data_IF_123450381455
#
_entry.id   IF_123450381455
#
_cell.length_a   1.000
_cell.length_b   1.000
_cell.length_c   1.000
_cell.angle_alpha   90.00
_cell.angle_beta   90.00
_cell.angle_gamma   90.00
#
_symmetry.space_group_name_H-M   'P 1'
#
loop_
_entity.id
_entity.type
_entity.pdbx_description
1 polymer ?
#
# COMPACT_ATOMS: atom_id res chain seq x y z
N UNK A 1 8.46 0.72 -4.14
CA UNK A 1 8.21 0.45 -5.40
C UNK A 1 9.69 0.07 -6.19
N UNK A 2 9.42 -0.05 -7.81
CA UNK A 2 10.55 -0.49 -8.52
C UNK A 2 11.58 0.56 -8.64
N UNK A 3 11.43 1.88 -8.04
CA UNK A 3 12.47 2.76 -8.01
C UNK A 3 13.02 2.59 -6.55
N UNK A 4 12.60 1.99 -5.75
CA UNK A 4 13.11 1.97 -4.54
C UNK A 4 14.19 0.67 -4.06
N UNK A 5 13.67 -0.59 -4.66
CA UNK A 5 14.30 -1.81 -4.56
C UNK A 5 14.57 -1.85 -5.88
N UNK A 6 14.98 -1.23 -7.02
CA UNK A 6 15.44 -1.94 -8.61
C UNK A 6 14.19 -2.66 -9.36
N UNK A 7 14.00 -2.99 -10.24
CA UNK A 7 13.26 -3.62 -11.30
C UNK A 7 13.28 -5.34 -11.27
N UNK A 8 15.12 -5.65 -10.75
CA UNK A 8 15.28 -6.59 -9.99
C UNK A 8 15.52 -6.58 -9.35
N UNK A 9 15.34 -6.83 -8.09
CA UNK A 9 15.88 -6.84 -6.94
C UNK A 9 17.00 -7.40 -6.10
N UNK A 10 18.09 -6.85 -5.77
CA UNK A 10 18.99 -7.27 -4.95
C UNK A 10 18.74 -7.38 -3.42
N UNK A 11 19.55 -8.37 -2.97
CA UNK A 11 19.75 -8.24 -1.38
C UNK A 11 20.18 -6.66 -0.78
N UNK A 12 21.33 -5.94 -1.45
CA UNK A 12 21.82 -5.16 -0.90
C UNK A 12 20.63 -3.86 -1.27
N UNK A 13 20.10 -3.92 -2.09
CA UNK A 13 19.03 -2.96 -2.80
C UNK A 13 17.32 -3.03 -1.26
N UNK A 14 17.02 -4.27 -1.10
CA UNK A 14 16.46 -4.64 0.32
C UNK A 14 16.97 -4.28 1.32
N UNK A 15 18.31 -4.49 1.58
CA UNK A 15 18.52 -3.91 3.07
C UNK A 15 19.02 -2.33 2.95
N UNK A 16 19.20 -2.09 2.23
CA UNK A 16 19.51 -0.32 1.58
C UNK A 16 18.04 0.16 2.29
N UNK A 17 17.26 -0.12 1.43
CA UNK A 17 15.27 0.28 1.90
C UNK A 17 15.22 0.03 3.12
N UNK A 18 15.54 -1.34 3.78
CA UNK A 18 14.83 -1.40 5.07
C UNK A 18 15.59 -0.46 6.36
N UNK A 19 17.32 0.07 5.90
CA UNK A 19 17.78 0.39 6.84
C UNK A 19 17.41 2.09 6.80
N UNK A 20 17.08 2.76 6.11
CA UNK A 20 16.45 3.71 4.96
C UNK A 20 15.09 4.26 5.86
N UNK A 21 14.26 3.30 5.81
CA UNK A 21 12.58 3.11 5.60
C UNK A 21 11.88 2.13 6.38
N UNK A 22 12.44 1.16 6.84
CA UNK A 22 11.86 0.50 7.93
C UNK A 22 11.19 -1.12 6.54
N UNK A 23 9.99 -1.49 7.86
CA UNK A 23 9.90 -2.86 6.93
C UNK A 23 9.48 -2.18 5.61
N UNK A 24 10.01 -3.21 4.57
CA UNK A 24 9.31 -3.58 3.07
C UNK A 24 8.04 -4.35 2.87
N UNK A 25 7.60 -5.31 3.97
CA UNK A 25 6.08 -5.49 4.11
C UNK A 25 6.14 -5.63 5.48
N UNK A 26 5.06 -5.58 5.88
CA UNK A 26 4.20 -5.64 7.14
C UNK A 26 2.57 -5.60 7.10
N UNK A 27 1.96 -5.45 8.57
CA UNK A 27 0.64 -5.79 8.84
C UNK A 27 0.10 -4.66 9.38
N UNK A 28 -0.80 -4.15 9.41
CA UNK A 28 -1.55 -2.94 10.78
C UNK A 28 -3.20 -3.11 10.45
N UNK A 29 -3.61 -2.29 11.90
CA UNK A 29 -4.75 -2.78 12.06
C UNK A 29 -5.39 -1.13 12.38
N UNK A 30 -6.61 -0.48 11.83
CA UNK A 30 -7.54 0.15 11.95
C UNK A 30 -8.39 0.58 12.17
N UNK A 31 -9.63 0.52 13.38
CA UNK A 31 -10.91 0.72 13.67
C UNK A 31 -11.27 -0.35 12.97
N UNK A 32 -10.79 -1.70 13.39
CA UNK A 32 -11.64 -3.34 12.61
C UNK A 32 -10.91 -3.17 11.84
N UNK A 33 -10.77 -2.93 10.87
CA UNK A 33 -10.11 -2.88 9.82
C UNK A 33 -7.95 -3.83 9.70
N UNK A 34 -8.22 -4.78 8.64
CA UNK A 34 -6.33 -4.80 8.50
C UNK A 34 -6.24 -4.67 7.23
N UNK A 35 -4.58 -4.20 7.14
CA UNK A 35 -4.43 -3.85 6.10
C UNK A 35 -2.95 -4.52 6.07
N UNK A 36 -2.40 -4.70 4.75
CA UNK A 36 -1.37 -5.75 4.35
C UNK A 36 -0.79 -4.80 3.37
N UNK A 37 0.49 -4.54 3.52
CA UNK A 37 1.39 -3.91 2.81
C UNK A 37 2.51 -5.48 2.42
N UNK A 38 2.70 -5.31 1.26
CA UNK A 38 3.62 -6.36 0.79
C UNK A 38 5.00 -5.69 -0.24
N UNK A 39 5.72 -6.46 -0.40
CA UNK A 39 7.02 -5.90 -1.62
C UNK A 39 6.83 -7.26 -2.59
N UNK A 40 5.43 -6.16 -3.53
CA UNK A 40 5.17 -7.01 -4.89
C UNK A 40 6.54 -7.12 -6.02
N UNK A 41 7.50 -6.30 -5.32
CA UNK A 41 8.65 -7.02 -6.07
C UNK A 41 9.15 -7.61 -6.43
N UNK A 42 9.28 -8.93 -5.32
CA UNK A 42 9.90 -10.09 -5.41
C UNK A 42 8.93 -11.09 -6.34
N UNK A 43 7.49 -10.76 -6.70
CA UNK A 43 6.54 -11.45 -7.50
C UNK A 43 6.75 -10.78 -8.82
N UNK A 44 7.48 -10.10 -9.17
CA UNK A 44 7.88 -9.40 -10.49
C UNK A 44 9.04 -10.13 -10.69
N UNK A 45 10.29 -10.34 -10.24
CA UNK A 45 11.37 -10.63 -9.97
C UNK A 45 12.39 -10.89 -9.35
N UNK A 46 12.62 -12.11 -8.65
CA UNK A 46 12.75 -12.59 -7.43
C UNK A 46 14.34 -13.60 -7.54
N UNK A 47 14.80 -13.42 -8.85
CA UNK A 47 16.09 -13.78 -9.24
C UNK A 47 17.25 -13.65 -8.57
N UNK A 48 17.43 -12.25 -7.74
CA UNK A 48 18.47 -12.24 -6.77
C UNK A 48 18.04 -12.43 -5.30
N UNK A 49 17.27 -12.70 -5.06
CA UNK A 49 16.33 -12.79 -3.92
C UNK A 49 15.86 -13.65 -3.40
N UNK A 50 15.77 -14.95 -3.89
CA UNK A 50 15.09 -15.89 -3.81
C UNK A 50 14.52 -16.31 -2.55
N UNK A 51 15.37 -15.99 -1.45
CA UNK A 51 15.31 -16.63 0.14
C UNK A 51 14.43 -15.27 0.41
N UNK A 52 14.31 -14.00 0.26
CA UNK A 52 13.56 -12.93 0.38
C UNK A 52 12.16 -13.47 -0.09
N UNK A 53 11.92 -13.70 -1.05
CA UNK A 53 11.11 -14.09 -1.62
C UNK A 53 9.95 -14.87 -1.14
N UNK A 54 10.51 -15.96 -0.86
CA UNK A 54 10.28 -17.47 -0.19
C UNK A 54 9.41 -17.24 1.56
N UNK A 55 10.52 -16.34 2.12
CA UNK A 55 9.77 -15.64 3.82
C UNK A 55 8.81 -14.93 3.19
N UNK A 56 8.55 -14.05 2.72
CA UNK A 56 7.58 -13.35 1.82
C UNK A 56 6.12 -14.00 1.66
N UNK A 57 6.57 -14.77 0.97
CA UNK A 57 5.62 -16.05 0.18
C UNK A 57 5.11 -17.07 1.66
N UNK A 58 5.52 -17.21 2.34
CA UNK A 58 5.18 -17.87 3.93
C UNK A 58 4.50 -17.04 4.50
N UNK A 59 4.82 -15.89 4.56
CA UNK A 59 4.60 -14.87 5.43
C UNK A 59 2.91 -14.26 4.95
N UNK A 60 2.72 -13.84 4.16
CA UNK A 60 1.76 -13.31 3.32
C UNK A 60 0.71 -14.89 3.63
N UNK A 61 1.28 -16.28 3.25
CA UNK A 61 0.40 -16.63 3.75
C UNK A 61 -0.29 -17.42 5.54
N UNK A 62 0.53 -16.77 6.45
CA UNK A 62 0.15 -16.79 7.30
C UNK A 62 -1.06 -15.31 7.66
N UNK A 63 -0.32 -14.49 7.15
CA UNK A 63 -1.38 -13.69 7.33
C UNK A 63 -2.75 -13.45 6.56
N UNK A 64 -3.06 -13.82 5.55
CA UNK A 64 -4.28 -13.84 4.99
C UNK A 64 -5.04 -15.08 5.60
N UNK A 65 -4.49 -16.24 6.26
CA UNK A 65 -5.20 -17.32 7.47
C UNK A 65 -5.57 -16.30 8.26
N UNK A 66 -5.03 -15.52 8.91
CA UNK A 66 -5.42 -14.57 9.86
C UNK A 66 -6.44 -13.45 9.38
N UNK A 67 -6.22 -13.29 8.53
CA UNK A 67 -7.48 -12.04 7.60
C UNK A 67 -8.57 -12.95 7.65
N UNK A 68 -8.81 -14.35 7.16
CA UNK A 68 -9.77 -15.20 7.52
C UNK A 68 -10.83 -15.77 8.20
N UNK A 69 -10.07 -16.06 9.45
CA UNK A 69 -10.18 -16.40 10.76
C UNK A 69 -10.34 -15.14 11.42
N UNK A 70 -9.95 -14.43 10.95
CA UNK A 70 -10.52 -13.15 11.55
C UNK A 70 -11.61 -12.44 11.79
N UNK A 71 -12.35 -11.66 12.60
CA UNK A 71 -13.69 -11.08 12.51
C UNK A 71 -13.33 -9.60 11.94
N UNK A 72 -12.06 -8.64 10.83
CA UNK A 72 -12.22 -7.62 10.11
C UNK A 72 -13.51 -7.02 9.46
N UNK A 73 -13.88 -5.77 9.83
CA UNK A 73 -14.49 -5.12 8.71
C UNK A 73 -14.24 -5.27 7.50
N UNK A 74 -13.24 -4.58 7.29
CA UNK A 74 -12.31 -5.08 5.92
C UNK A 74 -10.46 -5.45 5.75
N UNK A 75 -10.34 -5.96 5.03
CA UNK A 75 -9.24 -6.50 4.87
C UNK A 75 -8.52 -5.82 3.60
N UNK A 76 -7.39 -5.32 3.52
CA UNK A 76 -6.99 -4.27 2.11
C UNK A 76 -5.17 -4.51 2.08
N UNK A 77 -5.08 -4.86 0.90
CA UNK A 77 -3.71 -4.94 0.24
C UNK A 77 -3.02 -3.45 -0.39
N UNK A 78 -1.94 -3.37 -0.06
CA UNK A 78 -0.90 -2.12 -0.51
C UNK A 78 -0.01 -2.72 -1.47
N UNK A 79 0.02 -2.64 -1.94
CA UNK A 79 1.45 -2.99 -3.06
C UNK A 79 2.27 -1.89 -4.59
N UNK A 80 3.01 -1.83 -5.04
CA UNK A 80 3.07 -0.91 -5.79
C UNK A 80 2.93 -1.13 -7.38
N UNK A 81 3.53 -2.31 -7.94
CA UNK A 81 3.22 -3.08 -9.21
C UNK A 81 1.45 -3.27 -8.90
N UNK A 82 0.85 -3.52 -10.20
CA UNK A 82 -1.02 -4.24 -10.16
C UNK A 82 -0.45 -5.24 -10.83
N UNK A 83 -1.43 -6.24 -10.20
CA UNK A 83 -1.75 -7.64 -10.81
C UNK A 83 -1.74 -7.66 -11.77
N UNK A 84 -3.25 -7.07 -12.33
CA UNK A 84 -3.26 -6.32 -14.05
C UNK A 84 -4.39 -4.76 -13.81
N UNK A 85 -4.00 -4.34 -15.14
CA UNK A 85 -4.97 -2.82 -15.23
C UNK A 85 -6.36 -2.76 -15.28
N UNK A 86 -6.74 -4.33 -16.07
CA UNK A 86 -8.34 -3.78 -16.15
C UNK A 86 -8.82 -5.28 -16.06
N UNK A 87 -8.47 -6.65 -16.50
CA UNK A 87 -9.15 -7.46 -16.25
C UNK A 87 -7.67 -8.44 -15.84
N UNK A 88 -8.29 -9.79 -15.03
CA UNK A 88 -7.43 -10.50 -14.82
C UNK A 88 -6.69 -11.24 -15.73
N UNK A 89 -7.32 -11.84 -16.99
CA UNK A 89 -6.73 -12.28 -18.21
C UNK A 89 -5.83 -11.16 -18.91
N UNK A 90 -5.61 -10.57 -18.78
CA UNK A 90 -5.28 -9.43 -19.79
C UNK A 90 -4.02 -9.88 -19.98
N UNK A 91 -3.42 -9.76 -20.87
CA UNK A 91 -1.81 -10.00 -21.70
C UNK A 91 -1.01 -9.44 -20.62
N UNK A 92 -0.03 -10.46 -20.74
CA UNK A 92 1.89 -9.95 -19.70
C UNK A 92 1.92 -8.61 -20.68
N UNK A 93 1.80 -7.76 -19.58
CA UNK A 93 2.50 -6.02 -19.97
C UNK A 93 3.83 -6.26 -19.06
N UNK A 94 4.84 -6.77 -19.50
CA UNK A 94 6.46 -6.69 -18.98
C UNK A 94 6.84 -5.32 -18.21
N UNK A 95 6.22 -4.37 -18.54
CA UNK A 95 6.39 -2.99 -17.86
C UNK A 95 5.28 -2.89 -16.58
N UNK A 96 4.30 -3.36 -16.90
CA UNK A 96 2.69 -2.80 -15.95
C UNK A 96 2.21 -3.73 -15.49
N UNK A 97 2.40 -4.94 -15.59
CA UNK A 97 1.61 -6.31 -14.72
C UNK A 97 2.43 -7.23 -14.50
N UNK A 98 1.92 -8.10 -13.53
CA UNK A 98 2.55 -9.57 -13.05
C UNK A 98 2.23 -10.69 -13.95
N UNK A 99 2.94 -11.25 -14.18
CA UNK A 99 2.62 -12.54 -15.47
C UNK A 99 1.57 -13.05 -14.36
N UNK A 100 0.95 -14.45 -15.69
CA UNK A 100 -0.36 -14.72 -15.41
C UNK A 100 -0.69 -15.99 -14.45
N UNK A 101 0.34 -16.65 -14.48
CA UNK A 101 0.68 -17.99 -13.06
C UNK A 101 0.56 -16.96 -11.46
N UNK A 102 1.27 -16.34 -11.66
CA UNK A 102 1.72 -15.40 -10.27
C UNK A 102 0.66 -14.67 -9.91
N UNK A 103 -0.15 -13.83 -11.09
CA UNK A 103 -0.97 -12.91 -10.52
C UNK A 103 -2.20 -13.98 -10.66
N UNK A 104 -3.16 -15.11 -11.12
CA UNK A 104 -3.90 -15.51 -10.55
C UNK A 104 -3.65 -16.36 -9.24
N UNK A 105 -2.68 -17.07 -9.19
CA UNK A 105 -2.44 -17.38 -7.70
C UNK A 105 -2.63 -16.53 -6.74
N UNK A 106 -1.96 -15.31 -6.62
CA UNK A 106 -1.96 -14.48 -5.42
C UNK A 106 -3.21 -13.36 -5.30
N UNK A 107 -3.94 -13.42 -6.92
CA UNK A 107 -5.31 -12.62 -6.72
C UNK A 107 -6.09 -13.52 -6.42
N UNK A 108 -6.30 -15.18 -6.35
CA UNK A 108 -7.59 -15.99 -5.73
C UNK A 108 -7.02 -16.19 -4.14
N UNK A 109 -5.65 -16.45 -4.08
CA UNK A 109 -5.41 -15.81 -2.55
C UNK A 109 -5.84 -15.00 -2.17
N UNK A 110 -6.02 -13.78 -2.19
CA UNK A 110 -6.28 -12.85 -1.64
C UNK A 110 -7.81 -12.65 -1.73
N UNK A 111 -8.51 -12.95 -2.55
CA UNK A 111 -10.17 -13.02 -2.81
C UNK A 111 -10.57 -14.27 -1.96
N UNK A 112 -10.02 -15.05 -1.48
CA UNK A 112 -10.46 -16.92 -0.37
C UNK A 112 -10.13 -16.45 0.65
N UNK A 113 -9.30 -15.06 1.28
CA UNK A 113 -8.94 -14.57 2.77
C UNK A 113 -9.97 -13.40 2.89
N UNK A 114 -10.70 -13.26 2.23
CA UNK A 114 -11.73 -11.72 2.39
C UNK A 114 -11.40 -10.30 1.85
N UNK A 115 -9.99 -10.42 1.40
CA UNK A 115 -9.57 -9.06 0.65
C UNK A 115 -10.44 -8.35 -0.33
N UNK A 116 -10.99 -7.21 0.03
CA UNK A 116 -12.07 -6.11 -0.60
C UNK A 116 -11.24 -5.14 -1.49
N UNK A 117 -10.27 -4.80 -1.04
CA UNK A 117 -9.31 -3.55 -2.16
C UNK A 117 -7.76 -3.90 -2.11
N UNK A 118 -7.22 -3.84 -2.97
CA UNK A 118 -5.80 -4.20 -3.26
C UNK A 118 -5.66 -2.35 -4.26
N UNK A 119 -4.68 -1.80 -3.19
CA UNK A 119 -4.43 -0.66 -3.91
C UNK A 119 -3.22 -0.67 -4.33
N UNK A 120 -2.62 -0.01 -5.80
CA UNK A 120 -1.42 -0.05 -6.33
C UNK A 120 -1.18 0.85 -7.27
N UNK A 121 0.19 1.67 -7.44
CA UNK A 121 0.54 2.75 -8.44
C UNK A 121 1.44 1.93 -9.74
N UNK A 122 2.23 2.54 -9.72
CA UNK A 122 3.18 2.01 -10.85
C UNK A 122 2.74 2.40 -12.64
N UNK A 123 1.15 2.39 -12.76
CA UNK A 123 1.16 2.43 -14.26
C UNK A 123 1.01 4.04 -14.86
N UNK A 124 1.28 4.86 -13.38
CA UNK A 124 1.34 6.75 -14.18
C UNK A 124 -0.24 7.00 -15.03
N UNK A 125 -1.41 6.38 -14.69
CA UNK A 125 -2.88 6.22 -14.90
C UNK A 125 -3.44 5.91 -13.81
N UNK A 126 -4.69 6.70 -13.76
CA UNK A 126 -6.03 5.77 -13.02
C UNK A 126 -5.98 4.74 -13.93
N UNK A 127 -5.90 3.46 -13.55
CA UNK A 127 -6.54 1.94 -13.84
C UNK A 127 -7.45 1.32 -12.99
N UNK A 128 -7.63 -0.25 -13.19
CA UNK A 128 -8.49 -0.30 -12.35
C UNK A 128 -9.52 -1.89 -12.71
N UNK A 129 -9.55 -2.94 -12.09
CA UNK A 129 -10.74 -3.72 -12.33
C UNK A 129 -11.49 -4.51 -11.45
N UNK A 130 -12.60 -5.49 -11.12
CA UNK A 130 -12.88 -6.24 -10.36
C UNK A 130 -12.35 -7.60 -10.64
N UNK A 131 -12.21 -8.79 -9.24
CA UNK A 131 -11.92 -10.16 -9.92
C UNK A 131 -12.92 -10.48 -8.70
N UNK A 132 -14.36 -10.97 -9.07
CA UNK A 132 -15.27 -10.98 -8.42
C UNK A 132 -15.71 -9.74 -7.80
N UNK A 133 -16.49 -10.14 -6.31
CA UNK A 133 -16.18 -9.02 -4.92
C UNK A 133 -14.84 -8.07 -4.53
N UNK A 134 -13.89 -8.58 -5.23
CA UNK A 134 -12.46 -7.62 -5.09
C UNK A 134 -12.37 -6.47 -5.94
N UNK A 135 -12.04 -5.57 -5.59
CA UNK A 135 -11.41 -4.79 -6.54
C UNK A 135 -10.20 -4.12 -6.44
N UNK A 136 -9.35 -4.33 -7.61
CA UNK A 136 -7.89 -3.66 -7.86
C UNK A 136 -8.05 -2.11 -8.13
N UNK A 137 -7.08 -1.56 -7.60
CA UNK A 137 -7.57 -0.14 -8.26
C UNK A 137 -5.81 0.59 -8.18
N UNK A 138 -5.69 1.34 -9.09
CA UNK A 138 -4.39 1.98 -9.78
C UNK A 138 -4.55 3.32 -10.05
N UNK A 139 -3.41 3.70 -9.03
CA UNK A 139 -3.40 5.54 -8.80
C UNK A 139 -2.48 5.95 -9.57
N UNK A 140 -2.87 7.06 -10.25
CA UNK A 140 -1.69 7.59 -10.93
C UNK A 140 -0.90 8.64 -10.40
N UNK A 141 0.20 8.55 -11.23
CA UNK A 141 1.49 9.18 -10.33
C UNK A 141 1.15 11.16 -9.91
N UNK A 142 2.30 11.28 -9.51
CA UNK A 142 1.71 13.13 -9.43
C UNK A 142 2.92 13.80 -9.73
N UNK A 143 4.15 13.51 -9.85
CA UNK A 143 4.91 13.95 -10.71
C UNK A 143 5.28 13.56 -12.43
N UNK A 144 4.56 12.34 -12.86
CA UNK A 144 5.50 11.80 -13.68
C UNK A 144 4.11 10.90 -14.35
N UNK A 145 3.17 11.80 -14.41
CA UNK A 145 1.39 11.15 -15.15
C UNK A 145 2.64 10.59 -16.73
N UNK A 146 1.24 9.84 -17.14
CA UNK A 146 1.71 9.35 -18.56
C UNK A 146 0.10 9.43 -19.08
N UNK A 147 -0.43 10.63 -19.46
CA UNK A 147 -2.10 10.72 -20.26
C UNK A 147 -1.63 9.70 -21.41
N UNK A 148 -2.88 9.31 -22.21
CA UNK A 148 -3.05 8.81 -23.07
C UNK A 148 -3.35 10.38 -24.50
N UNK A 149 -2.80 9.66 -25.36
CA UNK A 149 -2.68 10.81 -26.31
C UNK A 149 -3.65 12.25 -26.44
N UNK A 150 -5.00 12.01 -25.72
CA UNK A 150 -6.36 12.51 -26.02
C UNK A 150 -6.24 13.03 -24.48
N UNK A 151 -5.85 12.80 -23.43
CA UNK A 151 -6.47 13.09 -22.37
C UNK A 151 -5.55 14.43 -21.73
N UNK A 152 -5.73 15.18 -20.57
CA UNK A 152 -5.05 15.92 -19.87
C UNK A 152 -4.82 14.77 -18.46
N UNK A 153 -3.53 14.36 -18.64
CA UNK A 153 -3.23 13.75 -17.39
C UNK A 153 -2.81 14.40 -15.53
N UNK A 154 -3.67 15.29 -15.14
CA UNK A 154 -3.51 16.25 -14.03
C UNK A 154 -2.63 15.43 -12.98
N UNK A 155 -1.81 16.01 -11.95
CA UNK A 155 -1.40 15.25 -11.12
C UNK A 155 -2.96 15.82 -10.26
N UNK A 156 -2.72 14.51 -9.25
CA UNK A 156 -3.88 13.91 -8.24
C UNK A 156 -3.33 13.27 -7.32
N UNK A 157 -4.38 12.82 -6.09
CA UNK A 157 -4.30 11.97 -4.97
C UNK A 157 -5.81 10.94 -5.25
N UNK A 158 -5.64 10.08 -4.48
CA UNK A 158 -7.03 9.41 -4.36
C UNK A 158 -7.47 9.32 -2.96
N UNK A 159 -8.52 9.92 -2.46
CA UNK A 159 -9.12 9.51 -1.02
C UNK A 159 -10.05 8.66 -1.35
N UNK A 160 -9.67 7.81 0.08
CA UNK A 160 -10.08 6.86 -0.18
C UNK A 160 -11.32 6.96 1.56
N UNK A 161 -12.61 6.17 1.16
CA UNK A 161 -13.56 6.56 2.32
C UNK A 161 -13.97 5.01 2.83
N UNK A 162 -13.40 4.91 4.43
CA UNK A 162 -13.75 3.54 4.89
C UNK A 162 -15.02 3.49 5.80
N UNK A 163 -15.89 3.25 5.52
CA UNK A 163 -17.19 3.23 6.15
C UNK A 163 -17.30 1.73 6.82
N UNK A 164 -18.05 1.06 7.88
CA UNK A 164 -18.30 -0.20 8.15
C UNK A 164 -18.93 -1.12 7.05
N UNK A 165 -19.44 -0.76 6.35
CA UNK A 165 -19.99 -1.68 5.23
C UNK A 165 -19.63 -1.92 3.59
N UNK A 166 -18.89 -0.79 3.55
CA UNK A 166 -17.76 -0.38 2.17
C UNK A 166 -16.45 0.35 2.05
N UNK A 167 -15.89 0.37 1.02
CA UNK A 167 -14.86 0.86 0.84
C UNK A 167 -14.99 1.77 -0.62
N UNK A 168 -15.35 3.09 -0.36
CA UNK A 168 -15.32 4.01 -1.37
C UNK A 168 -14.09 4.57 -2.00
N UNK A 169 -14.08 5.00 -3.10
CA UNK A 169 -12.95 6.44 -3.23
C UNK A 169 -13.03 6.96 -4.73
N UNK A 170 -12.34 8.17 -4.82
CA UNK A 170 -12.19 8.99 -6.11
C UNK A 170 -10.98 9.44 -6.00
N UNK A 171 -10.55 9.71 -7.25
CA UNK A 171 -9.46 10.69 -7.79
C UNK A 171 -9.50 11.47 -7.60
N UNK A 172 -8.71 12.17 -7.16
CA UNK A 172 -8.83 14.29 -7.47
C UNK A 172 -7.49 14.80 -7.82
N UNK A 173 -8.15 15.37 -8.99
CA UNK A 173 -6.75 16.52 -9.34
C UNK A 173 -6.54 17.35 -8.64
N UNK A 174 -4.78 17.68 -8.39
CA UNK A 174 -4.40 18.69 -7.86
C UNK A 174 -4.30 20.02 -9.01
N UNK A 175 -5.40 20.97 -8.61
CA UNK A 175 -5.93 22.24 -9.54
C UNK A 175 -4.67 23.29 -9.26
N UNK A 176 -3.78 23.33 -9.96
CA UNK A 176 -2.48 24.54 -10.18
C UNK A 176 -3.39 25.67 -10.47
N UNK A 177 -3.81 26.87 -9.38
CA UNK A 177 -4.10 28.01 -10.41
C UNK A 177 -3.10 28.95 -10.29
N UNK A 178 -3.53 29.98 -11.65
CA UNK A 178 -2.25 30.34 -12.44
C UNK A 178 -2.06 32.13 -11.26
N UNK A 179 -2.77 32.34 -10.43
CA UNK A 179 -2.84 33.30 -9.29
C UNK A 179 -1.43 32.70 -8.17
N UNK A 180 -0.64 32.86 -7.94
CA UNK A 180 0.86 33.14 -6.88
C UNK A 180 0.72 31.64 -6.27
N UNK A 181 0.84 30.33 -6.26
CA UNK A 181 1.76 29.84 -4.91
C UNK A 181 0.69 29.86 -3.53
N UNK A 182 -0.84 29.19 -3.74
CA UNK A 182 -1.32 28.41 -3.00
C UNK A 182 -1.62 27.05 -3.40
N UNK A 183 -0.88 26.17 -3.01
CA UNK A 183 -2.11 24.41 -3.21
C UNK A 183 -3.47 24.66 -2.67
N UNK A 184 -4.33 24.69 -3.42
CA UNK A 184 -5.59 24.56 -3.45
C UNK A 184 -6.11 23.46 -3.19
N UNK A 185 -5.38 22.46 -1.89
CA UNK A 185 -6.08 20.95 -1.61
C UNK A 185 -7.81 21.18 -1.11
N UNK A 186 -8.59 20.95 -2.29
CA UNK A 186 -9.91 20.66 -2.04
C UNK A 186 -9.81 20.03 -0.56
N UNK A 187 -10.28 20.51 0.61
CA UNK A 187 -9.97 19.67 1.85
C UNK A 187 -11.42 19.27 1.82
N UNK A 188 -12.05 17.94 1.30
CA UNK A 188 -13.16 17.71 1.30
C UNK A 188 -13.16 17.90 2.85
N UNK A 189 -14.47 18.73 3.13
CA UNK A 189 -15.00 19.12 4.63
C UNK A 189 -15.77 17.60 5.06
N UNK A 190 -14.89 16.79 6.24
CA UNK A 190 -15.65 16.02 6.43
C UNK A 190 -16.43 17.00 7.57
N UNK A 191 -17.73 16.25 7.38
CA UNK A 191 -18.71 16.77 8.39
C UNK A 191 -18.03 16.38 9.69
N UNK A 192 -18.50 17.51 10.54
CA UNK A 192 -17.82 17.23 12.01
C UNK A 192 -18.69 15.63 12.82
N UNK A 193 -19.18 14.67 12.20
CA UNK A 193 -18.96 13.84 13.00
C UNK A 193 -17.63 13.54 13.45
N UNK A 194 -17.64 13.60 15.02
CA UNK A 194 -16.76 13.47 15.85
C UNK A 194 -16.22 12.26 15.73
N UNK A 195 -14.89 11.99 15.22
CA UNK A 195 -14.56 10.17 15.27
C UNK A 195 -14.39 10.06 16.54
N UNK A 196 -15.17 9.21 17.63
CA UNK A 196 -14.69 8.42 18.46
C UNK A 196 -13.44 8.50 18.80
N UNK A 197 -12.84 9.34 19.70
CA UNK A 197 -11.17 9.27 20.35
C UNK A 197 -10.48 7.49 19.75
N UNK A 198 -10.34 7.19 18.94
CA UNK A 198 -9.57 5.99 18.86
C UNK A 198 -8.87 5.55 19.81
N UNK A 199 -9.37 4.15 20.48
CA UNK A 199 -8.80 3.64 21.43
C UNK A 199 -7.30 3.04 20.71
N UNK A 200 -7.24 2.85 19.72
CA UNK A 200 -6.46 1.68 18.94
C UNK A 200 -5.03 2.65 19.34
N UNK A 201 -4.00 2.03 19.51
CA UNK A 201 -2.68 2.11 19.53
C UNK A 201 -1.99 1.49 18.22
N UNK A 202 -1.60 1.88 18.32
CA UNK A 202 -0.87 1.72 16.77
C UNK A 202 0.05 0.48 17.30
N UNK A 203 -0.38 -0.81 17.61
CA UNK A 203 0.60 -1.92 17.63
C UNK A 203 1.83 -2.15 17.14
N UNK A 204 2.74 -1.88 16.90
CA UNK A 204 3.95 -2.66 16.31
C UNK A 204 3.95 -4.74 15.75
N UNK A 205 4.02 -4.76 14.03
CA UNK A 205 3.90 -5.83 14.05
C UNK A 205 5.52 -6.23 14.42
N UNK A 206 5.72 -7.35 15.17
CA UNK A 206 6.25 -8.08 15.91
C UNK A 206 6.90 -8.94 14.41
N UNK A 207 7.95 -9.07 13.69
CA UNK A 207 8.19 -9.94 13.03
C UNK A 207 9.46 -10.73 14.33
N UNK A 208 8.86 -12.09 14.17
CA UNK A 208 9.70 -13.41 15.18
C UNK A 208 11.35 -12.87 15.01
N UNK A 209 11.93 -12.69 16.07
CA UNK A 209 12.96 -12.38 16.96
C UNK A 209 14.52 -12.57 15.81
N UNK A 210 14.37 -12.37 14.62
CA UNK A 210 15.83 -12.27 13.94
C UNK A 210 15.88 -11.33 13.37
N UNK A 211 15.23 -10.40 12.84
CA UNK A 211 15.37 -8.98 12.67
C UNK A 211 15.30 -8.20 13.27
N UNK A 212 16.73 -7.23 14.21
CA UNK A 212 16.62 -6.03 14.42
C UNK A 212 15.88 -5.05 14.08
N UNK A 213 14.29 -4.84 14.10
CA UNK A 213 13.46 -3.53 13.81
C UNK A 213 13.99 -2.82 14.46
N UNK A 214 14.92 -1.27 13.85
CA UNK A 214 14.92 -0.32 14.30
C UNK A 214 14.10 0.72 14.22
N UNK A 215 12.93 0.69 14.75
CA UNK A 215 11.61 1.34 15.31
C UNK A 215 12.01 2.72 14.95
N UNK A 216 12.07 3.14 13.53
CA UNK A 216 11.49 4.95 13.38
C UNK A 216 10.78 5.23 12.26
N UNK A 217 9.51 6.02 12.90
CA UNK A 217 8.71 6.42 12.25
C UNK A 217 7.90 5.96 11.19
N UNK A 218 6.28 5.37 11.73
CA UNK A 218 5.21 5.67 10.92
C UNK A 218 4.73 6.86 10.91
N UNK A 219 4.57 7.86 9.91
CA UNK A 219 3.95 9.06 10.38
C UNK A 219 2.54 9.16 9.97
N UNK A 220 1.92 9.16 10.64
CA UNK A 220 -0.04 9.28 10.69
C UNK A 220 0.44 10.49 11.80
N UNK A 221 0.54 11.25 10.76
CA UNK A 221 0.60 12.98 11.52
C UNK A 221 -1.63 13.38 12.06
N UNK A 222 -1.71 13.37 12.86
CA UNK A 222 -2.55 14.13 13.58
C UNK A 222 -1.69 14.95 15.19
N UNK A 223 -1.94 15.98 15.37
CA UNK A 223 -1.52 16.62 16.82
C UNK A 223 -0.17 16.91 17.43
N UNK A 224 0.32 17.41 18.29
CA UNK A 224 1.64 17.85 18.67
C UNK A 224 1.71 16.93 19.80
N UNK A 225 2.96 15.77 19.58
CA UNK A 225 3.58 15.34 20.58
C UNK A 225 4.02 16.27 22.10
N UNK A 226 3.37 15.43 23.35
CA UNK A 226 3.79 16.43 24.62
C UNK A 226 4.84 16.11 24.67
N UNK A 227 5.62 17.20 25.87
CA UNK A 227 6.94 17.63 26.18
C UNK A 227 7.78 16.26 26.68
N UNK A 228 8.99 16.34 26.16
CA UNK A 228 9.81 15.54 26.50
C UNK A 228 10.58 15.46 28.10
N UNK A 229 10.71 14.30 29.29
CA UNK A 229 11.26 14.45 30.19
C UNK A 229 12.77 13.99 29.77
N UNK A 230 13.26 14.99 30.31
CA UNK A 230 15.02 14.68 30.46
C UNK A 230 15.73 14.07 31.53
N UNK A 231 16.05 12.67 31.67
CA UNK A 231 17.16 12.30 32.10
C UNK A 231 16.74 10.45 32.07
N UNK A 232 17.92 9.76 31.86
CA UNK A 232 19.52 10.02 32.29
C UNK A 232 20.24 9.05 31.19
N UNK A 233 21.50 9.31 31.21
CA UNK A 233 22.60 8.59 30.65
C UNK A 233 22.82 7.39 31.89
N UNK A 234 23.24 5.97 31.76
CA UNK A 234 24.65 5.18 32.16
C UNK A 234 24.77 4.50 31.38
N UNK A 235 26.52 4.85 31.93
CA UNK A 235 27.71 4.76 31.20
C UNK A 235 27.80 3.41 29.45
#
# INVERSE_FOLDING_TARGET
GNHDFLNSPTVESVTAYKNQFGDDYFTFWVDGCMFIVINVQFYKDHTNVLALYDEQDQWIDKQLLEAKAGNYKHVVVFQHIPWFLNDINEPLDEMFNIENVTRHRMVDKFHAAGVRAIFAGHYHRNAGGRYKNMELIVTSAIGAQSPPPQQNANSGYRVVTVDEDKISHKYVDIKVSSSNSVFDFNLVRFAETRCPPSATRAVPVMKEDSSEAKYRTACAMSDPSPYRPTGYRLA
#
